data_IF_602359575793
#
_entry.id   IF_602359575793
#
_cell.length_a   1.000
_cell.length_b   1.000
_cell.length_c   1.000
_cell.angle_alpha   90.00
_cell.angle_beta   90.00
_cell.angle_gamma   90.00
#
_symmetry.space_group_name_H-M   'P 1'
#
loop_
_entity.id
_entity.type
_entity.pdbx_description
1 polymer ?
#
# COMPACT_ATOMS: atom_id res chain seq x y z
N UNK A 1 -32.13 -4.86 -9.35
CA UNK A 1 -31.23 -4.54 -10.02
C UNK A 1 -29.76 -4.45 -9.02
N UNK A 2 -29.17 -5.56 -8.52
CA UNK A 2 -27.91 -5.50 -7.62
C UNK A 2 -27.18 -4.24 -7.35
N UNK A 3 -27.60 -3.90 -6.17
CA UNK A 3 -26.60 -2.82 -5.20
C UNK A 3 -25.74 -3.40 -5.38
N UNK A 4 -24.73 -3.70 -5.83
CA UNK A 4 -23.21 -4.45 -5.47
C UNK A 4 -22.64 -3.52 -4.40
N UNK A 5 -22.88 -4.61 -3.10
CA UNK A 5 -21.93 -4.51 -2.03
C UNK A 5 -20.65 -3.69 -2.14
N UNK A 6 -20.59 -2.85 -1.85
CA UNK A 6 -19.07 -2.70 -1.42
C UNK A 6 -18.05 -3.44 -0.38
N UNK A 7 -17.52 -4.57 -0.52
CA UNK A 7 -16.97 -5.54 -0.51
C UNK A 7 -16.09 -4.86 1.14
N UNK A 8 -16.44 -5.01 2.67
CA UNK A 8 -15.12 -4.77 3.58
C UNK A 8 -14.28 -5.54 2.75
N UNK A 9 -13.19 -5.16 2.36
CA UNK A 9 -11.96 -5.31 2.11
C UNK A 9 -10.99 -5.77 3.41
N UNK A 10 -10.56 -6.95 3.38
CA UNK A 10 -9.61 -7.11 4.68
C UNK A 10 -8.78 -6.00 3.96
N UNK A 11 -8.28 -5.09 4.33
CA UNK A 11 -7.01 -4.03 4.38
C UNK A 11 -5.76 -5.02 4.18
N UNK A 12 -5.21 -5.50 3.09
CA UNK A 12 -3.70 -5.87 3.26
C UNK A 12 -2.99 -4.92 3.72
N UNK A 13 -2.71 -5.63 5.01
CA UNK A 13 -1.29 -5.19 5.50
C UNK A 13 -0.31 -5.89 5.64
N UNK A 14 0.69 -4.78 4.59
CA UNK A 14 1.95 -5.69 4.48
C UNK A 14 3.49 -5.24 5.31
N UNK A 15 4.51 -5.75 5.37
CA UNK A 15 5.71 -5.71 6.58
C UNK A 15 7.13 -5.66 5.34
N UNK A 16 7.85 -4.85 5.62
CA UNK A 16 9.17 -5.12 5.37
C UNK A 16 9.57 -6.31 4.50
N UNK A 17 10.30 -6.25 3.28
CA UNK A 17 10.61 -7.54 2.55
C UNK A 17 9.61 -8.04 2.01
N UNK A 18 8.11 -7.79 2.05
CA UNK A 18 7.11 -8.04 1.01
C UNK A 18 7.23 -7.18 -0.02
N UNK A 19 6.74 -8.05 -1.24
CA UNK A 19 6.53 -7.43 -2.07
C UNK A 19 5.78 -6.78 -2.42
N UNK A 20 5.73 -5.71 -2.92
CA UNK A 20 4.68 -4.92 -3.55
C UNK A 20 3.24 -5.55 -4.48
N UNK A 21 2.21 -5.69 -4.04
CA UNK A 21 1.57 -6.84 -5.21
C UNK A 21 0.87 -5.31 -6.34
N UNK A 22 0.60 -4.37 -5.68
CA UNK A 22 -0.40 -3.68 -6.29
C UNK A 22 0.31 -1.86 -6.18
N UNK A 23 0.48 -1.57 -7.46
CA UNK A 23 1.34 -0.01 -7.49
C UNK A 23 0.07 1.17 -6.79
N UNK A 24 0.38 2.06 -6.02
CA UNK A 24 -0.73 2.57 -5.46
C UNK A 24 -0.37 3.62 -4.30
N UNK A 25 -1.23 3.97 -3.31
CA UNK A 25 -0.84 4.63 -2.13
C UNK A 25 -1.66 3.92 -1.23
N UNK A 26 -0.23 4.50 0.01
CA UNK A 26 0.14 3.50 1.11
C UNK A 26 -0.19 4.23 2.50
N UNK A 27 -0.85 3.74 2.98
CA UNK A 27 -0.66 4.59 5.11
C UNK A 27 0.61 3.31 5.33
N UNK A 28 1.16 4.36 5.81
CA UNK A 28 2.60 4.08 6.61
C UNK A 28 2.21 3.96 8.18
N UNK A 29 2.81 3.30 8.63
CA UNK A 29 2.09 3.26 10.10
C UNK A 29 3.32 2.30 10.97
N UNK A 30 4.14 3.36 11.89
CA UNK A 30 4.84 2.77 13.03
C UNK A 30 4.67 2.41 14.15
N UNK A 31 5.08 1.12 14.74
CA UNK A 31 4.49 0.66 15.83
C UNK A 31 4.63 1.26 17.51
N UNK A 32 6.01 2.28 17.24
CA UNK A 32 6.20 2.82 18.47
C UNK A 32 6.14 4.24 18.07
N UNK A 33 5.27 4.49 17.03
CA UNK A 33 4.63 5.80 16.97
C UNK A 33 5.33 6.75 16.97
N UNK A 34 7.00 6.45 16.21
CA UNK A 34 7.91 8.01 16.49
C UNK A 34 7.31 8.47 15.44
N UNK A 35 6.83 8.42 14.33
CA UNK A 35 6.17 9.20 13.42
C UNK A 35 4.69 8.59 13.16
N UNK A 36 3.84 10.10 13.17
CA UNK A 36 2.50 9.99 12.71
C UNK A 36 2.12 8.86 11.29
N UNK A 37 0.80 8.26 11.88
CA UNK A 37 0.48 7.47 10.13
C UNK A 37 0.28 8.47 9.03
N UNK A 38 1.40 8.44 7.80
CA UNK A 38 1.23 9.28 6.62
C UNK A 38 1.15 8.71 5.66
N UNK A 39 0.68 8.55 4.46
CA UNK A 39 1.15 7.97 3.32
C UNK A 39 2.06 8.49 2.14
N UNK A 40 2.38 7.46 1.58
CA UNK A 40 3.60 7.32 0.28
C UNK A 40 3.34 6.67 -0.99
N UNK A 41 4.00 6.78 -2.22
CA UNK A 41 3.56 5.92 -3.23
C UNK A 41 4.22 4.49 -3.32
N UNK A 42 3.96 3.04 -3.11
CA UNK A 42 4.71 2.53 -3.75
C UNK A 42 4.63 1.94 -4.98
N UNK A 43 5.21 1.02 -5.79
CA UNK A 43 5.39 1.06 -6.76
C UNK A 43 5.02 -0.64 -7.07
N UNK A 44 4.76 -1.15 -8.16
CA UNK A 44 4.92 -2.47 -8.34
C UNK A 44 5.83 -3.09 -8.59
N UNK A 45 6.10 -4.63 -7.85
CA UNK A 45 7.15 -5.54 -7.85
C UNK A 45 8.33 -4.87 -6.87
N UNK A 46 8.31 -3.88 -6.35
CA UNK A 46 9.16 -3.12 -5.25
C UNK A 46 9.25 -4.14 -4.28
N UNK A 47 10.11 -3.97 -2.92
CA UNK A 47 9.82 -4.31 -1.99
C UNK A 47 9.99 -3.45 -1.02
N UNK A 48 8.90 -3.57 0.27
CA UNK A 48 8.80 -2.60 1.39
C UNK A 48 9.78 -2.60 2.54
N UNK A 49 10.17 -1.16 2.45
CA UNK A 49 11.79 -1.08 3.14
C UNK A 49 11.93 -0.65 4.60
N UNK A 50 12.72 -1.47 5.43
CA UNK A 50 12.45 -1.31 7.00
C UNK A 50 12.72 -0.04 7.47
N UNK A 51 12.17 0.61 8.43
CA UNK A 51 11.97 1.60 8.90
C UNK A 51 13.62 1.80 9.29
N UNK A 52 14.20 3.12 9.40
CA UNK A 52 15.58 3.64 10.14
C UNK A 52 14.99 2.99 11.68
N UNK A 53 13.92 3.59 12.46
CA UNK A 53 13.71 3.67 13.87
C UNK A 53 13.53 2.26 14.08
N UNK A 54 12.51 2.25 13.84
CA UNK A 54 11.03 0.83 14.10
C UNK A 54 11.17 -0.59 13.69
N UNK A 55 12.42 -0.14 12.49
CA UNK A 55 12.88 -1.93 11.70
C UNK A 55 11.62 -2.42 11.06
N UNK A 56 11.85 -3.57 11.91
CA UNK A 56 10.37 -4.28 10.94
C UNK A 56 9.20 -4.53 11.87
N UNK A 57 8.70 -3.29 12.21
CA UNK A 57 7.75 -3.29 12.73
C UNK A 57 6.83 -2.06 12.29
N UNK A 58 7.75 -1.42 11.39
CA UNK A 58 6.71 -0.46 10.38
C UNK A 58 5.67 -1.55 9.70
N UNK A 59 4.20 -1.01 8.99
CA UNK A 59 3.37 -1.26 8.20
C UNK A 59 2.94 -0.62 7.22
N UNK A 60 2.40 -1.26 6.06
CA UNK A 60 2.26 -0.72 4.64
C UNK A 60 0.87 -0.87 4.85
N UNK A 61 -0.25 0.10 4.61
CA UNK A 61 -2.09 -0.04 4.05
C UNK A 61 -1.95 0.19 2.30
N UNK A 62 -2.71 -0.49 1.64
CA UNK A 62 -2.59 0.26 1.00
C UNK A 62 -3.90 0.73 0.38
N UNK A 63 -4.13 1.73 0.74
CA UNK A 63 -5.17 2.98 0.98
C UNK A 63 -5.66 3.10 -0.99
N UNK A 64 -5.18 3.06 -1.83
CA UNK A 64 -5.70 3.21 -3.22
C UNK A 64 -4.48 2.69 -4.43
N UNK A 65 -5.30 1.80 -5.07
CA UNK A 65 -4.23 1.33 -5.81
C UNK A 65 -4.36 2.04 -7.31
N UNK A 66 -3.33 1.98 -8.00
CA UNK A 66 -3.23 2.92 -9.36
C UNK A 66 -2.91 1.96 -10.26
N UNK A 67 -3.42 2.42 -11.49
CA UNK A 67 -3.22 1.66 -12.68
C UNK A 67 -1.80 2.15 -13.52
N UNK A 68 -0.99 1.28 -14.51
CA UNK A 68 0.32 1.77 -14.49
C UNK A 68 -0.39 2.46 -16.10
N UNK A 69 0.21 3.57 -16.40
CA UNK A 69 -0.15 3.88 -17.66
C UNK A 69 0.00 3.73 -19.02
N UNK A 70 1.11 3.10 -18.89
CA UNK A 70 1.01 1.49 -20.33
C UNK A 70 -0.23 0.75 -20.27
N UNK A 71 -0.52 0.48 -19.25
CA UNK A 71 -1.42 -0.38 -19.20
C UNK A 71 -3.00 -0.13 -19.17
N UNK A 72 -2.83 1.25 -19.24
CA UNK A 72 -4.45 2.12 -18.89
C UNK A 72 -4.91 2.82 -20.50
N UNK A 73 -6.37 2.06 -21.07
CA UNK A 73 -6.54 2.01 -22.21
C UNK A 73 -6.61 3.27 -22.80
N UNK A 74 -6.92 4.68 -22.35
CA UNK A 74 -6.80 5.85 -22.76
C UNK A 74 -5.25 6.66 -23.21
N UNK A 75 -4.18 5.59 -22.17
CA UNK A 75 -3.21 5.92 -22.95
C UNK A 75 -2.20 5.48 -23.14
N UNK A 76 -2.57 4.15 -24.68
CA UNK A 76 -2.34 3.26 -25.01
C UNK A 76 -2.39 4.42 -26.93
#
# INVERSE_FOLDING_TARGET
MLRQGVPRTVLDIFKPGDEVSRSGIYQVIHANQHAKPHEVTCVYSDRFPPCRDCRQDVRFVLMRGAQHVASHEHFK
#
